data_IF_565860557077
#
_entry.id   IF_565860557077
#
_cell.length_a   1.000
_cell.length_b   1.000
_cell.length_c   1.000
_cell.angle_alpha   90.00
_cell.angle_beta   90.00
_cell.angle_gamma   90.00
#
_symmetry.space_group_name_H-M   'P 1'
#
loop_
_entity.id
_entity.type
_entity.pdbx_description
1 polymer ?
#
# COMPACT_ATOMS: atom_id res chain seq x y z
N UNK A 1 7.31 14.10 17.54
CA UNK A 1 5.78 14.62 16.21
C UNK A 1 6.27 13.24 14.76
N UNK A 2 7.63 13.79 14.25
CA UNK A 2 7.71 12.72 13.32
C UNK A 2 7.57 11.31 13.31
N UNK A 3 8.09 10.71 14.36
CA UNK A 3 7.57 9.32 14.52
C UNK A 3 6.34 8.69 14.51
N UNK A 4 5.54 9.78 15.21
CA UNK A 4 4.02 9.33 15.08
C UNK A 4 3.70 9.42 14.17
N UNK A 5 3.47 10.55 13.03
CA UNK A 5 3.32 10.69 11.77
C UNK A 5 3.43 9.46 10.93
N UNK A 6 4.51 9.11 10.70
CA UNK A 6 5.41 7.78 10.76
C UNK A 6 4.67 6.24 10.85
N UNK A 7 4.19 6.41 12.05
CA UNK A 7 3.46 5.30 12.68
C UNK A 7 1.92 5.15 12.14
N UNK A 8 1.40 6.58 12.05
CA UNK A 8 -0.02 6.66 11.92
C UNK A 8 -0.04 6.07 9.95
N UNK A 9 1.17 6.84 8.96
CA UNK A 9 1.13 6.25 7.73
C UNK A 9 0.97 5.14 7.28
N UNK A 10 1.64 4.44 8.48
CA UNK A 10 1.93 2.77 8.01
C UNK A 10 0.90 1.99 8.63
N UNK A 11 0.06 2.39 9.78
CA UNK A 11 -1.40 2.08 9.63
C UNK A 11 -2.41 2.22 9.02
N UNK A 12 -2.72 3.57 8.46
CA UNK A 12 -3.48 3.70 6.99
C UNK A 12 -3.49 3.16 6.14
N UNK A 13 -1.69 2.68 5.86
CA UNK A 13 -1.66 2.01 4.51
C UNK A 13 -1.85 0.39 5.02
N UNK A 14 -1.68 -0.23 6.29
CA UNK A 14 -2.35 -1.72 6.64
C UNK A 14 -3.86 -1.33 6.72
N UNK A 15 -4.45 -0.95 7.03
CA UNK A 15 -5.87 -0.47 6.97
C UNK A 15 -6.89 -0.57 5.68
N UNK A 16 -5.97 0.31 4.90
CA UNK A 16 -5.93 0.33 3.60
C UNK A 16 -6.05 -1.40 2.84
N UNK A 17 -4.73 -2.27 2.91
CA UNK A 17 -5.13 -3.62 2.57
C UNK A 17 -5.83 -4.66 3.48
N UNK A 18 -5.98 -4.23 4.33
CA UNK A 18 -7.26 -4.95 5.45
C UNK A 18 -8.32 -5.26 4.83
N UNK A 19 -8.96 -3.84 4.16
CA UNK A 19 -10.27 -3.60 3.48
C UNK A 19 -10.30 -4.09 2.65
N UNK A 20 -9.19 -3.75 1.57
CA UNK A 20 -9.30 -4.39 0.44
C UNK A 20 -9.23 -6.16 0.22
N UNK A 21 -8.79 -6.54 0.94
CA UNK A 21 -8.66 -8.14 1.71
C UNK A 21 -9.91 -8.53 2.01
N UNK A 22 -10.72 -7.97 2.84
CA UNK A 22 -12.19 -7.75 3.23
C UNK A 22 -12.55 -7.48 2.24
N UNK A 23 -12.75 -7.24 1.41
CA UNK A 23 -13.56 -6.77 0.68
C UNK A 23 -14.36 -7.85 -0.69
N UNK A 24 -13.31 -9.04 -0.25
CA UNK A 24 -13.52 -10.08 -1.11
C UNK A 24 -13.72 -10.06 -2.78
N UNK A 25 -13.33 -8.75 -2.98
CA UNK A 25 -13.45 -8.78 -4.81
C UNK A 25 -11.54 -8.96 -5.33
N UNK A 26 -11.65 -10.27 -5.81
CA UNK A 26 -10.90 -10.62 -6.42
C UNK A 26 -9.64 -9.58 -7.55
N UNK A 27 -10.70 -9.03 -8.15
CA UNK A 27 -10.09 -7.43 -9.24
C UNK A 27 -9.70 -6.59 -8.39
N UNK A 28 -10.21 -6.20 -7.11
CA UNK A 28 -9.95 -5.17 -6.43
C UNK A 28 -8.16 -5.32 -5.74
N UNK A 29 -8.18 -6.76 -5.03
CA UNK A 29 -7.43 -7.49 -4.27
C UNK A 29 -5.75 -7.52 -5.58
N UNK A 30 -6.22 -7.99 -6.82
CA UNK A 30 -5.09 -8.24 -7.83
C UNK A 30 -4.33 -6.76 -8.49
N UNK A 31 -5.40 -5.71 -8.33
CA UNK A 31 -5.18 -4.59 -9.25
C UNK A 31 -4.41 -4.05 -7.73
N UNK A 32 -4.71 -4.28 -6.30
CA UNK A 32 -3.93 -3.45 -5.18
C UNK A 32 -2.77 -3.89 -4.95
N UNK A 33 -2.25 -5.51 -5.27
CA UNK A 33 -1.11 -5.99 -4.97
C UNK A 33 0.02 -5.55 -6.62
N UNK A 34 -0.45 -5.24 -7.85
CA UNK A 34 0.00 -5.45 -9.10
C UNK A 34 0.68 -3.60 -8.22
N UNK A 35 0.06 -3.19 -8.00
CA UNK A 35 0.01 -1.74 -7.83
C UNK A 35 0.79 -1.15 -7.01
N UNK A 36 0.99 -2.14 -5.77
CA UNK A 36 1.95 -1.86 -4.66
C UNK A 36 3.18 -2.61 -5.34
N UNK A 37 3.33 -3.69 -5.95
CA UNK A 37 4.96 -4.12 -6.37
C UNK A 37 5.10 -3.38 -7.68
N UNK A 38 4.84 -2.83 -7.88
CA UNK A 38 4.63 -1.55 -9.23
C UNK A 38 5.63 -0.49 -8.40
N UNK A 39 4.79 0.39 -7.52
CA UNK A 39 5.06 0.89 -6.91
C UNK A 39 6.55 0.80 -6.24
N UNK A 40 6.60 -0.47 -5.50
CA UNK A 40 8.08 -1.04 -4.90
C UNK A 40 9.54 -1.47 -5.95
N UNK A 41 9.06 -1.53 -7.09
CA UNK A 41 10.17 -1.92 -8.11
C UNK A 41 10.36 -0.84 -8.75
N UNK A 42 9.37 0.40 -9.39
CA UNK A 42 9.60 1.68 -9.96
C UNK A 42 9.96 2.50 -9.36
N UNK A 43 9.27 2.21 -7.80
CA UNK A 43 10.06 3.72 -6.84
C UNK A 43 10.98 3.94 -6.60
N UNK A 44 12.03 3.12 -6.45
CA UNK A 44 13.72 3.40 -6.71
C UNK A 44 13.98 3.46 -8.16
N UNK A 45 13.43 3.95 -9.24
CA UNK A 45 13.75 3.74 -10.39
C UNK A 45 13.54 5.24 -11.06
N UNK A 46 12.72 5.54 -10.22
CA UNK A 46 11.98 7.22 -10.40
C UNK A 46 12.64 8.43 -9.14
N UNK A 47 13.51 7.43 -8.28
CA UNK A 47 14.10 8.32 -7.17
C UNK A 47 15.39 9.03 -7.75
N UNK A 48 15.56 8.66 -9.12
CA UNK A 48 17.31 9.03 -9.72
C UNK A 48 16.63 10.33 -10.23
#
# INVERSE_FOLDING_TARGET
MRQLVRLLYRLARLLRDVEVLSSGNPRRIARRARNKLLGRLLGPIFRL
#
